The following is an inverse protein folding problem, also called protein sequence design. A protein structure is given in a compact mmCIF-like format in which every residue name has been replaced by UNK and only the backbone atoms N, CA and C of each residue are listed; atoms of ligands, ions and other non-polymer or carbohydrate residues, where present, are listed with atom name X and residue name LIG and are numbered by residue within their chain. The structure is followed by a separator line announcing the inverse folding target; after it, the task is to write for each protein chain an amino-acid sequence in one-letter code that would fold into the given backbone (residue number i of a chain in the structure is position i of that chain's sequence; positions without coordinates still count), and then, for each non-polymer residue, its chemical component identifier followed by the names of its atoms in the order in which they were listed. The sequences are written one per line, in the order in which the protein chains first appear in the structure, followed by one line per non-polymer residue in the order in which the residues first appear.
data_IF_659834270346
#
_entry.id   IF_659834270346
#
_cell.length_a   1.000
_cell.length_b   1.000
_cell.length_c   1.000
_cell.angle_alpha   90.00
_cell.angle_beta   90.00
_cell.angle_gamma   90.00
#
_symmetry.space_group_name_H-M   'P 1'
#
loop_
_entity.id
_entity.type
_entity.pdbx_description
1 polymer ?
#
# COMPACT_ATOMS: atom_id res chain seq x y z
N UNK A 1 -5.36 -6.69 3.70
CA UNK A 1 -4.80 -7.22 1.57
C UNK A 1 -4.09 -5.34 1.18
N UNK A 2 -2.98 -6.15 0.79
CA UNK A 2 -2.18 -4.71 0.12
C UNK A 2 -1.74 -5.00 -1.12
N UNK A 3 -2.38 -3.80 -1.91
CA UNK A 3 -2.29 -3.39 -3.53
C UNK A 3 -1.50 -1.96 -3.63
N UNK A 4 -0.94 -2.23 -5.56
CA UNK A 4 -0.71 -0.70 -5.56
C UNK A 4 -1.26 -0.61 -7.01
N UNK A 5 -1.54 1.13 -7.56
CA UNK A 5 -2.75 0.77 -8.60
C UNK A 5 -1.79 2.04 -9.49
N UNK A 6 -1.76 1.53 -10.63
CA UNK A 6 -1.16 2.32 -11.57
C UNK A 6 -2.22 3.01 -11.80
N UNK A 7 -1.88 4.75 -12.42
CA UNK A 7 -3.29 5.53 -12.62
C UNK A 7 -2.44 6.13 -13.67
N UNK A 8 -2.83 6.53 -14.98
CA UNK A 8 -2.71 7.78 -15.99
C UNK A 8 -3.55 8.62 -15.82
N UNK A 9 -3.66 10.01 -15.97
CA UNK A 9 -4.70 11.03 -15.88
C UNK A 9 -5.52 10.10 -14.80
N UNK A 10 -7.02 10.24 -15.43
CA UNK A 10 -8.26 9.87 -14.59
C UNK A 10 -8.42 8.45 -14.95
N UNK A 11 -7.47 7.41 -15.33
CA UNK A 11 -7.78 6.15 -15.60
C UNK A 11 -6.40 5.26 -14.93
N UNK A 12 -7.53 3.91 -14.26
CA UNK A 12 -6.65 2.71 -13.43
C UNK A 12 -5.77 1.93 -14.87
N UNK A 13 -4.60 2.03 -14.95
CA UNK A 13 -4.23 1.14 -16.25
C UNK A 13 -3.99 -0.47 -15.50
N UNK A 14 -3.39 -0.49 -14.08
CA UNK A 14 -2.89 -1.77 -13.99
C UNK A 14 -3.01 -2.05 -12.15
N UNK A 15 -3.64 -3.27 -11.72
CA UNK A 15 -3.51 -3.40 -9.90
C UNK A 15 -2.89 -4.27 -10.04
N UNK A 16 -1.72 -3.63 -9.28
CA UNK A 16 -0.90 -5.17 -8.36
C UNK A 16 -0.79 -5.78 -7.21
N UNK A 17 -1.43 -7.07 -7.10
CA UNK A 17 -2.06 -7.37 -6.14
C UNK A 17 -0.90 -8.52 -5.40
N UNK A 18 0.46 -8.99 -6.04
CA UNK A 18 1.38 -10.12 -5.64
C UNK A 18 2.43 -9.28 -5.06
N UNK A 19 3.00 -8.32 -5.51
CA UNK A 19 3.90 -7.42 -4.57
C UNK A 19 4.11 -6.05 -5.54
N UNK A 20 3.09 -5.20 -4.96
CA UNK A 20 3.39 -3.98 -5.33
C UNK A 20 4.40 -3.13 -4.51
N UNK A 21 4.95 -2.81 -5.26
CA UNK A 21 6.71 -1.68 -4.62
C UNK A 21 6.51 -0.39 -4.20
N UNK A 22 7.27 0.62 -4.32
CA UNK A 22 7.61 1.80 -4.26
C UNK A 22 7.25 2.48 -2.56
N UNK A 23 7.24 2.02 -1.82
CA UNK A 23 7.38 2.05 -0.68
C UNK A 23 8.22 2.99 0.16
N UNK A 24 9.64 2.77 -0.49
CA UNK A 24 10.41 3.20 0.04
C UNK A 24 10.75 5.09 -0.21
N UNK A 25 10.54 5.23 -1.38
CA UNK A 25 10.49 6.08 -2.53
C UNK A 25 9.53 7.47 -1.71
N UNK A 26 8.30 6.16 -1.53
CA UNK A 26 6.69 7.35 -0.90
C UNK A 26 7.03 7.98 0.08
N UNK A 27 7.47 6.67 1.47
CA UNK A 27 7.50 7.17 2.35
C UNK A 27 8.82 8.38 2.69
N UNK A 28 9.77 8.60 1.95
CA UNK A 28 10.97 9.15 1.52
C UNK A 28 9.94 10.95 1.21
N UNK A 29 9.60 10.53 0.14
CA UNK A 29 9.01 11.84 -0.44
C UNK A 29 7.75 12.49 0.17
N UNK A 30 7.28 12.10 0.95
CA UNK A 30 6.00 12.45 1.64
C UNK A 30 5.63 12.49 3.14
N UNK A 31 6.85 11.84 3.77
CA UNK A 31 7.49 11.55 5.42
C UNK A 31 6.57 10.40 6.08
N UNK A 32 6.06 9.76 4.82
CA UNK A 32 4.54 8.81 5.16
C UNK A 32 5.30 7.36 6.21
N UNK A 33 4.65 6.58 6.85
CA UNK A 33 5.06 5.35 7.50
C UNK A 33 4.13 4.49 7.02
N UNK A 34 3.95 4.17 5.13
CA UNK A 34 3.42 2.94 4.86
C UNK A 34 3.25 1.97 5.27
N UNK A 35 4.41 0.75 5.75
CA UNK A 35 4.91 -0.16 6.02
C UNK A 35 4.06 -0.36 7.85
N UNK A 36 4.02 0.95 8.37
CA UNK A 36 3.01 0.81 9.99
C UNK A 36 1.99 0.47 9.33
N UNK A 37 1.18 1.55 8.67
CA UNK A 37 -0.36 1.24 8.28
C UNK A 37 -0.38 -0.01 7.77
N UNK A 38 0.28 -0.62 6.87
CA UNK A 38 0.43 -2.16 6.90
C UNK A 38 0.18 -3.28 7.96
N UNK A 39 1.14 -3.47 8.66
CA UNK A 39 1.05 -3.73 9.86
C UNK A 39 0.31 -3.63 11.06
N UNK A 40 -1.03 -2.28 11.09
CA UNK A 40 -1.57 -2.04 12.21
C UNK A 40 -2.93 -2.75 11.42
N UNK A 41 -3.16 -2.70 9.78
CA UNK A 41 -3.68 -3.43 9.18
C UNK A 41 -3.97 -5.22 9.30
N UNK A 42 -2.78 -5.70 9.18
CA UNK A 42 -2.60 -6.89 9.81
C UNK A 42 -2.33 -7.58 10.92
N UNK A 43 -2.43 -6.73 12.13
CA UNK A 43 -3.16 -6.92 13.59
C UNK A 43 -4.31 -7.07 14.02
N UNK A 44 -5.08 -5.63 12.70
CA UNK A 44 -6.66 -5.77 13.06
C UNK A 44 -7.07 -7.57 12.32
N UNK A 45 -6.82 -7.29 11.32
CA UNK A 45 -6.99 -8.54 10.58
C UNK A 45 -7.07 -10.07 11.51
N UNK A 46 -5.74 -9.77 12.30
CA UNK A 46 -5.57 -10.90 13.48
C UNK A 46 -6.55 -11.01 14.76
N UNK A 47 -6.55 -9.57 14.89
CA UNK A 47 -7.04 -9.74 16.00
C UNK A 47 -9.03 -9.49 16.16
N UNK A 48 -9.56 -9.80 14.27
CA UNK A 48 -10.92 -9.35 14.68
C UNK A 48 -11.35 -11.12 15.06
N UNK A 49 -11.56 -11.56 16.45
CA UNK A 49 -12.44 -13.03 16.57
C UNK A 49 -13.58 -12.80 15.80
#
# INVERSE_FOLDING_TARGET
MFVGLDVIGDYITEINVTSPTCIRELDAQFNLNIAGVLFDAIEQQINTE
#
